data_IF_384252616624
#
_entry.id   IF_384252616624
#
_cell.length_a   1.000
_cell.length_b   1.000
_cell.length_c   1.000
_cell.angle_alpha   90.00
_cell.angle_beta   90.00
_cell.angle_gamma   90.00
#
_symmetry.space_group_name_H-M   'P 1'
#
loop_
_entity.id
_entity.type
_entity.pdbx_description
1 polymer ?
#
# COMPACT_ATOMS: atom_id res chain seq x y z
N UNK A 1 2.91 11.26 3.78
CA UNK A 1 4.27 11.17 3.16
C UNK A 1 4.21 10.85 2.16
N UNK A 2 4.81 12.35 1.45
CA UNK A 2 5.85 12.23 -0.17
C UNK A 2 6.66 10.94 -0.34
N UNK A 3 6.19 9.75 -1.52
CA UNK A 3 6.77 9.17 -1.22
C UNK A 3 8.26 8.82 -2.32
N UNK A 4 9.19 9.33 -1.59
CA UNK A 4 10.59 9.59 -1.95
C UNK A 4 11.08 8.88 -1.41
N UNK A 5 12.32 9.03 -1.76
CA UNK A 5 13.48 7.83 -0.75
C UNK A 5 14.67 8.85 0.42
N UNK A 6 13.84 9.84 0.80
CA UNK A 6 14.00 10.29 1.79
C UNK A 6 13.43 10.30 2.70
N UNK A 7 11.77 10.58 2.79
CA UNK A 7 10.80 9.97 3.29
C UNK A 7 10.74 8.60 3.75
N UNK A 8 11.39 7.86 2.81
CA UNK A 8 11.33 6.11 2.96
C UNK A 8 11.99 6.03 3.91
N UNK A 9 13.43 6.76 3.76
CA UNK A 9 14.88 6.33 4.80
C UNK A 9 14.68 6.67 6.25
N UNK A 10 13.49 7.09 6.74
CA UNK A 10 12.55 7.85 7.85
C UNK A 10 11.87 6.34 8.59
N UNK A 11 11.19 5.67 7.79
CA UNK A 11 10.53 4.97 7.93
C UNK A 11 11.57 3.33 8.49
N UNK A 12 10.74 3.51 10.29
CA UNK A 12 11.58 2.05 10.58
C UNK A 12 11.26 1.19 9.64
N UNK A 13 12.66 0.39 10.12
CA UNK A 13 12.54 -1.59 9.87
C UNK A 13 11.75 -2.40 11.10
N UNK A 14 10.50 -2.42 10.73
CA UNK A 14 9.33 -3.12 11.58
C UNK A 14 8.00 -3.79 10.36
N UNK A 15 7.79 -4.46 11.13
CA UNK A 15 6.81 -5.66 10.23
C UNK A 15 4.91 -3.95 10.34
N UNK A 16 4.89 -4.71 9.01
CA UNK A 16 3.04 -3.53 8.89
C UNK A 16 2.59 -3.29 7.89
N UNK A 17 1.96 -2.29 7.80
CA UNK A 17 1.15 -2.17 6.85
C UNK A 17 1.67 -0.60 6.04
N UNK A 18 1.73 -0.83 4.76
CA UNK A 18 1.61 0.48 4.31
C UNK A 18 0.70 0.63 3.10
N UNK A 19 0.34 1.83 3.00
CA UNK A 19 -0.48 2.29 1.49
C UNK A 19 0.29 3.23 0.96
N UNK A 20 -0.18 3.56 -0.62
CA UNK A 20 0.30 4.38 -1.48
C UNK A 20 -1.15 4.71 -2.11
N UNK A 21 -0.52 6.32 -2.47
CA UNK A 21 -1.42 7.29 -3.25
C UNK A 21 -1.11 7.87 -4.82
N UNK A 22 -1.95 7.78 -5.24
CA UNK A 22 -1.67 8.74 -6.26
C UNK A 22 -1.63 10.53 -6.05
N UNK A 23 -1.47 11.36 -7.25
CA UNK A 23 -1.67 12.36 -7.03
C UNK A 23 -2.86 13.31 -6.21
N UNK A 24 -4.08 12.51 -6.74
CA UNK A 24 -5.09 12.50 -6.04
C UNK A 24 -5.79 11.89 -4.98
N UNK A 25 -4.80 11.51 -4.23
CA UNK A 25 -5.10 10.60 -3.12
C UNK A 25 -5.88 9.54 -2.91
N UNK A 26 -6.03 9.13 -3.89
CA UNK A 26 -6.63 7.77 -4.50
C UNK A 26 -5.83 6.71 -3.78
N UNK A 27 -6.14 5.85 -3.07
CA UNK A 27 -5.02 4.34 -2.78
C UNK A 27 -4.81 4.09 -4.09
N UNK A 28 -3.51 3.99 -4.56
CA UNK A 28 -3.47 2.27 -4.98
C UNK A 28 -3.12 1.09 -4.81
N UNK A 29 -2.42 1.15 -3.37
CA UNK A 29 -2.12 -0.47 -3.01
C UNK A 29 -2.32 -0.32 -1.41
N UNK A 30 -2.38 -1.54 -0.71
CA UNK A 30 -2.37 -1.72 0.46
C UNK A 30 -1.53 -3.37 0.89
N UNK A 31 -0.89 -3.12 1.47
CA UNK A 31 0.30 -4.39 1.57
C UNK A 31 0.31 -4.14 3.06
N UNK A 32 0.67 -5.38 3.10
CA UNK A 32 1.43 -5.68 5.00
C UNK A 32 2.85 -6.20 4.39
N UNK A 33 3.95 -6.19 5.37
CA UNK A 33 5.11 -6.57 4.99
C UNK A 33 5.84 -7.11 6.25
N UNK A 34 7.23 -7.75 6.70
CA UNK A 34 7.56 -8.66 7.62
C UNK A 34 8.73 -6.79 7.74
N UNK A 35 8.99 -5.97 6.49
CA UNK A 35 10.24 -4.71 7.04
C UNK A 35 9.55 -3.40 5.85
N UNK A 36 8.86 -2.77 6.63
CA UNK A 36 8.16 -1.64 6.39
C UNK A 36 8.96 -0.51 5.09
N UNK A 37 10.36 -0.58 5.52
CA UNK A 37 11.12 0.25 5.05
C UNK A 37 11.57 -0.33 3.64
N UNK A 38 12.41 -1.48 3.71
CA UNK A 38 12.57 -2.38 2.46
C UNK A 38 11.26 -2.21 1.55
N UNK A 39 10.22 -2.64 2.00
CA UNK A 39 9.00 -2.81 0.78
C UNK A 39 8.63 -1.72 0.07
N UNK A 40 8.94 -0.45 0.78
CA UNK A 40 8.70 1.02 0.01
C UNK A 40 9.94 0.98 -0.80
N UNK A 41 10.97 0.98 -0.62
CA UNK A 41 12.31 1.26 -1.11
C UNK A 41 11.96 0.39 -2.55
N UNK A 42 11.33 -0.92 -2.74
CA UNK A 42 11.28 -2.11 -3.94
C UNK A 42 10.24 -1.07 -4.49
N UNK A 43 9.23 -0.86 -3.98
CA UNK A 43 8.22 0.16 -5.05
C UNK A 43 8.37 0.82 -5.15
N UNK A 44 9.24 1.86 -4.64
CA UNK A 44 10.04 3.12 -5.62
C UNK A 44 10.96 2.78 -6.73
N UNK A 45 11.66 1.50 -6.34
CA UNK A 45 12.71 1.02 -7.49
C UNK A 45 12.12 0.76 -8.73
N UNK A 46 10.96 -0.01 -8.50
CA UNK A 46 10.01 -0.48 -9.29
C UNK A 46 9.14 0.49 -10.35
N UNK A 47 9.28 1.69 -10.11
CA UNK A 47 8.80 3.11 -10.61
C UNK A 47 7.17 2.85 -10.71
N UNK A 48 7.33 2.83 -8.68
CA UNK A 48 5.17 2.90 -8.62
C UNK A 48 5.05 4.35 -9.16
N UNK A 49 4.13 4.62 -9.35
CA UNK A 49 3.15 5.84 -9.72
C UNK A 49 2.67 6.58 -8.58
N UNK A 50 2.95 6.07 -7.30
CA UNK A 50 2.38 6.81 -5.98
C UNK A 50 3.26 7.84 -6.13
N UNK A 51 2.40 8.63 -5.69
CA UNK A 51 3.13 10.38 -5.08
C UNK A 51 3.35 10.07 -3.44
N UNK A 52 2.04 9.75 -3.09
CA UNK A 52 2.04 9.88 -1.58
C UNK A 52 2.06 8.37 -1.02
N UNK A 53 2.57 8.39 0.77
CA UNK A 53 2.35 6.76 1.47
C UNK A 53 2.32 7.24 2.40
N UNK A 54 1.51 6.26 3.40
CA UNK A 54 1.65 5.83 5.17
C UNK A 54 1.78 4.81 5.53
N UNK A 55 2.44 4.34 6.60
CA UNK A 55 2.57 3.55 7.34
C UNK A 55 1.86 3.03 8.21
N UNK A 56 1.96 1.52 9.05
CA UNK A 56 1.44 1.65 10.40
C UNK A 56 1.65 0.30 10.63
N UNK A 57 2.28 0.72 12.32
CA UNK A 57 3.54 -0.82 12.45
C UNK A 57 2.77 -1.94 13.62
N UNK A 58 2.78 -2.77 12.67
CA UNK A 58 1.74 -3.80 13.67
C UNK A 58 2.52 -5.53 13.48
N UNK A 59 2.34 -5.97 14.32
CA UNK A 59 3.15 -7.51 14.36
C UNK A 59 2.09 -8.30 13.51
N UNK A 60 0.81 -7.80 13.52
CA UNK A 60 -0.10 -8.82 12.58
C UNK A 60 -0.30 -8.16 11.38
N UNK A 61 0.75 -7.97 10.57
CA UNK A 61 -0.03 -7.28 9.87
C UNK A 61 -0.36 -8.25 8.49
N UNK A 62 -0.38 -8.73 8.27
CA UNK A 62 -1.30 -9.86 7.12
C UNK A 62 -2.76 -9.79 7.81
N UNK A 63 -2.71 -9.71 8.75
CA UNK A 63 -4.65 -9.69 9.68
C UNK A 63 -5.14 -8.14 9.30
N UNK A 64 -3.79 -7.22 9.43
CA UNK A 64 -4.49 -6.06 9.48
C UNK A 64 -4.77 -5.47 7.66
N UNK A 65 -3.60 -6.11 7.11
CA UNK A 65 -3.75 -5.63 5.56
C UNK A 65 -5.53 -6.50 5.10
N UNK A 66 -5.79 -7.10 5.32
CA UNK A 66 -7.04 -8.04 5.14
C UNK A 66 -8.48 -7.27 5.40
N UNK A 67 -7.94 -6.79 7.09
CA UNK A 67 -8.79 -5.69 7.52
C UNK A 67 -8.95 -4.33 6.69
N UNK A 68 -7.67 -3.87 6.12
CA UNK A 68 -8.03 -2.70 5.97
C UNK A 68 -8.52 -3.01 3.89
N UNK A 69 -8.18 -4.24 3.28
CA UNK A 69 -8.65 -4.27 2.03
C UNK A 69 -9.79 -4.25 1.84
N UNK A 70 -10.95 -5.09 3.24
CA UNK A 70 -12.06 -5.63 3.08
C UNK A 70 -12.69 -3.96 3.41
N UNK A 71 -12.38 -3.39 4.03
CA UNK A 71 -13.20 -1.81 4.64
C UNK A 71 -12.88 -1.04 3.28
N UNK A 72 -11.76 -0.93 2.71
CA UNK A 72 -11.72 -0.48 1.25
C UNK A 72 -12.93 -1.01 0.17
N UNK A 73 -13.11 -2.28 0.11
CA UNK A 73 -14.08 -3.23 -0.53
C UNK A 73 -15.63 -2.46 -0.49
N UNK A 74 -15.69 -2.50 1.06
CA UNK A 74 -16.81 -1.98 1.21
C UNK A 74 -17.39 -0.34 0.92
N UNK A 75 -16.13 0.37 1.36
CA UNK A 75 -16.68 1.95 0.97
C UNK A 75 -16.57 2.23 -0.91
N UNK A 76 -15.67 1.55 -1.08
CA UNK A 76 -15.29 1.76 -3.02
C UNK A 76 -16.25 0.97 -4.06
N UNK A 77 -16.29 -0.48 -3.40
CA UNK A 77 -17.03 -1.68 -4.21
C UNK A 77 -15.75 -2.32 -4.88
N UNK A 78 -14.59 -2.03 -4.96
CA UNK A 78 -13.47 -2.32 -5.69
C UNK A 78 -12.42 -2.87 -5.01
N UNK A 79 -11.27 -3.13 -5.39
CA UNK A 79 -9.72 -3.56 -5.13
C UNK A 79 -9.32 -1.79 -5.05
N UNK A 80 -8.21 -1.95 -4.18
CA UNK A 80 -7.38 -0.48 -4.51
C UNK A 80 -6.65 -0.41 -5.75
N UNK A 81 -6.63 0.71 -6.38
CA UNK A 81 -5.30 0.79 -7.27
C UNK A 81 -6.44 0.27 -9.12
N UNK A 82 -7.90 -0.04 -8.72
CA UNK A 82 -8.63 -0.71 -9.87
C UNK A 82 -8.45 -1.79 -10.56
N UNK A 83 -8.00 -2.21 -9.40
CA UNK A 83 -7.62 -4.21 -9.54
C UNK A 83 -9.14 -4.81 -10.28
N UNK A 84 -10.13 -3.71 -10.62
CA UNK A 84 -11.04 -4.95 -11.03
C UNK A 84 -11.07 -5.25 -12.69
N UNK A 85 -10.03 -4.77 -13.35
CA UNK A 85 -9.74 -5.30 -14.85
C UNK A 85 -9.34 -6.76 -14.80
N UNK A 86 -8.57 -7.16 -12.99
CA UNK A 86 -8.29 -8.32 -13.24
C UNK A 86 -8.98 -9.47 -13.17
N UNK A 87 -10.34 -8.64 -12.48
CA UNK A 87 -11.67 -9.33 -12.30
C UNK A 87 -12.19 -9.89 -13.33
N UNK A 88 -11.91 -9.10 -14.52
CA UNK A 88 -12.70 -9.46 -15.71
C UNK A 88 -11.92 -10.62 -16.48
N UNK A 89 -10.67 -10.36 -16.11
CA UNK A 89 -9.98 -11.37 -16.99
C UNK A 89 -10.67 -13.44 -16.39
N UNK A 90 -11.21 -13.17 -15.08
CA UNK A 90 -11.60 -14.57 -14.72
C UNK A 90 -12.84 -14.54 -15.65
N UNK A 91 -13.46 -13.91 -16.00
CA UNK A 91 -14.72 -14.32 -16.61
C UNK A 91 -14.79 -14.33 -18.10
#
# INVERSE_FOLDING_TARGET
MPFDEEHISKVPELEGVYQLYDDERNVLAIKGTPNLRESLLEELEDGERAVWFDVEADKMYSKRESELIQQYLQEHGEMPGGGDSDLDDLF
#
